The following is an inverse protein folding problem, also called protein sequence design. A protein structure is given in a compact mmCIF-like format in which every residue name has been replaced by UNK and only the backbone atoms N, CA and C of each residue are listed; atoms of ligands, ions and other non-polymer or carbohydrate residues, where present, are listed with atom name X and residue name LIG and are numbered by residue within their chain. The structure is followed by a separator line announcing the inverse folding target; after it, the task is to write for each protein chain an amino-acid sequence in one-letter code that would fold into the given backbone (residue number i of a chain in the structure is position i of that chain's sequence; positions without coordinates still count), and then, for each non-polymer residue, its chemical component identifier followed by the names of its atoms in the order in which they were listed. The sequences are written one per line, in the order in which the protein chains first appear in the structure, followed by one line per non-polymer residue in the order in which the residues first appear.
data_IF_705962067215
#
_entry.id   IF_705962067215
#
_cell.length_a   1.000
_cell.length_b   1.000
_cell.length_c   1.000
_cell.angle_alpha   90.00
_cell.angle_beta   90.00
_cell.angle_gamma   90.00
#
_symmetry.space_group_name_H-M   'P 1'
#
loop_
_entity.id
_entity.type
_entity.pdbx_description
1 polymer ?
#
# COMPACT_ATOMS: atom_id res chain seq x y z
N UNK A 1 24.85 1.94 -8.80
CA UNK A 1 24.55 1.52 -10.55
C UNK A 1 23.47 2.94 -10.72
N UNK A 2 23.86 3.43 -12.19
CA UNK A 2 23.24 4.76 -12.18
C UNK A 2 21.98 3.73 -13.28
N UNK A 3 20.53 3.52 -13.13
CA UNK A 3 19.64 2.77 -13.83
C UNK A 3 18.47 3.62 -13.69
N UNK A 4 17.86 4.07 -13.93
CA UNK A 4 16.24 4.06 -13.89
C UNK A 4 15.54 3.64 -12.59
N UNK A 5 15.32 4.74 -11.25
CA UNK A 5 14.69 4.11 -10.05
C UNK A 5 13.72 3.18 -10.45
N UNK A 6 13.37 1.89 -9.78
CA UNK A 6 12.09 0.97 -9.80
C UNK A 6 12.21 0.94 -8.44
N UNK A 7 10.53 1.60 -8.17
CA UNK A 7 9.66 1.70 -6.92
C UNK A 7 8.81 1.33 -6.75
N UNK A 8 8.61 -0.15 -5.78
CA UNK A 8 7.37 -0.77 -5.67
C UNK A 8 6.59 0.04 -4.64
N UNK A 9 4.80 -0.39 -4.96
CA UNK A 9 4.24 0.05 -4.05
C UNK A 9 3.87 -0.67 -3.00
N UNK A 10 4.01 -1.02 -1.70
CA UNK A 10 3.22 -1.92 -0.67
C UNK A 10 2.22 -1.51 -0.37
N UNK A 11 1.12 -2.03 -0.55
CA UNK A 11 -0.19 -2.18 0.45
C UNK A 11 -0.35 -2.94 1.58
N UNK A 12 0.88 -3.54 2.22
CA UNK A 12 1.04 -5.07 2.97
C UNK A 12 -0.03 -5.69 2.74
N UNK A 13 -0.35 -6.30 1.69
CA UNK A 13 -0.87 -7.46 0.99
C UNK A 13 -0.39 -8.41 0.80
N UNK A 14 -1.38 -9.65 0.30
CA UNK A 14 -0.49 -10.71 -0.06
C UNK A 14 0.25 -10.88 -1.36
N UNK A 15 -0.49 -10.43 -2.30
CA UNK A 15 -0.21 -9.77 -3.61
C UNK A 15 1.21 -9.24 -3.89
N UNK A 16 0.85 -7.80 -3.35
CA UNK A 16 2.35 -7.02 -3.39
C UNK A 16 3.50 -7.01 -2.64
N UNK A 17 3.15 -8.53 -1.08
CA UNK A 17 4.55 -8.94 -0.58
C UNK A 17 4.96 -9.99 -1.33
N UNK A 18 4.20 -10.98 -2.17
CA UNK A 18 4.69 -11.69 -2.45
C UNK A 18 5.41 -11.34 -4.23
N UNK A 19 4.74 -10.38 -5.01
CA UNK A 19 5.46 -9.62 -6.00
C UNK A 19 7.23 -9.05 -5.77
N UNK A 20 7.22 -8.33 -4.29
CA UNK A 20 8.54 -7.49 -4.03
C UNK A 20 9.46 -9.09 -3.98
N UNK A 21 8.91 -9.95 -2.49
CA UNK A 21 9.91 -10.75 -2.81
C UNK A 21 10.11 -12.01 -3.85
N UNK A 22 9.48 -12.25 -4.85
CA UNK A 22 9.66 -12.76 -6.37
C UNK A 22 10.94 -11.75 -7.04
N UNK A 23 10.73 -10.17 -7.06
CA UNK A 23 11.57 -9.77 -7.62
C UNK A 23 12.71 -9.37 -7.07
N UNK A 24 13.07 -9.12 -5.91
CA UNK A 24 14.42 -9.91 -4.86
C UNK A 24 14.83 -11.30 -5.26
N UNK A 25 14.23 -12.50 -5.29
CA UNK A 25 14.59 -13.23 -5.89
C UNK A 25 14.68 -13.77 -6.81
N UNK A 26 14.78 -12.64 -8.28
CA UNK A 26 15.26 -12.61 -9.70
C UNK A 26 16.41 -12.34 -9.62
N UNK A 27 17.12 -11.39 -8.49
CA UNK A 27 18.18 -10.20 -8.10
C UNK A 27 17.85 -9.09 -9.25
N UNK A 28 16.67 -8.44 -9.71
CA UNK A 28 15.74 -7.48 -10.24
C UNK A 28 16.45 -6.43 -9.25
N UNK A 29 16.73 -4.90 -9.75
CA UNK A 29 16.98 -3.92 -8.91
C UNK A 29 15.69 -3.54 -8.34
N UNK A 30 15.82 -3.39 -7.10
CA UNK A 30 14.99 -2.31 -6.48
C UNK A 30 15.39 -1.42 -5.37
N UNK A 31 14.91 -0.28 -6.18
CA UNK A 31 15.84 1.09 -5.29
C UNK A 31 14.75 1.94 -3.73
N UNK A 32 13.65 1.14 -3.87
CA UNK A 32 12.83 1.92 -2.70
C UNK A 32 11.41 0.79 -3.23
N UNK A 33 10.91 0.84 -1.60
CA UNK A 33 9.21 0.21 -1.55
C UNK A 33 8.70 1.40 -0.32
N UNK A 34 7.68 1.82 -0.92
CA UNK A 34 6.80 2.68 -0.53
C UNK A 34 5.23 1.90 -0.09
N UNK A 35 5.06 2.42 1.38
CA UNK A 35 3.90 1.86 2.31
C UNK A 35 2.95 3.29 2.37
N UNK A 36 1.85 3.73 1.96
CA UNK A 36 0.77 4.90 1.96
C UNK A 36 -0.07 4.00 3.22
N UNK A 37 -0.15 4.74 4.60
CA UNK A 37 -0.45 5.14 5.94
C UNK A 37 -1.73 5.38 5.45
N UNK A 38 -2.65 5.03 5.98
CA UNK A 38 -4.35 5.78 5.52
C UNK A 38 -4.65 6.29 7.39
N UNK A 39 -3.91 6.02 8.09
CA UNK A 39 -3.92 5.62 9.33
C UNK A 39 -5.26 5.17 10.21
N UNK A 40 -6.17 4.41 9.37
CA UNK A 40 -7.24 3.85 9.83
C UNK A 40 -6.78 2.40 9.07
N UNK A 41 -5.96 1.69 8.78
CA UNK A 41 -5.35 0.13 8.29
C UNK A 41 -5.77 -0.96 9.44
N UNK A 42 -6.02 -1.94 9.02
CA UNK A 42 -6.67 -3.24 10.23
C UNK A 42 -5.40 -3.60 11.40
N UNK A 43 -5.51 -3.52 12.42
CA UNK A 43 -4.63 -3.97 13.19
C UNK A 43 -3.84 -5.29 13.07
N UNK A 44 -4.33 -6.16 12.01
CA UNK A 44 -3.65 -7.36 11.61
C UNK A 44 -2.53 -7.11 10.98
N UNK A 45 -2.88 -5.54 10.14
CA UNK A 45 -1.72 -4.94 9.23
C UNK A 45 -1.04 -4.38 9.53
N UNK A 46 -0.96 -3.55 10.77
CA UNK A 46 -0.12 -2.70 11.41
C UNK A 46 0.87 -4.05 11.88
N UNK A 47 0.42 -5.01 12.58
CA UNK A 47 1.53 -6.12 13.18
C UNK A 47 1.95 -6.61 12.03
N UNK A 48 1.64 -6.86 10.67
CA UNK A 48 2.34 -7.11 9.71
C UNK A 48 3.59 -6.08 9.81
N UNK A 49 3.42 -4.84 9.50
CA UNK A 49 4.20 -4.02 9.02
C UNK A 49 5.62 -4.32 10.22
N UNK A 50 6.17 -4.53 11.11
CA UNK A 50 7.12 -4.38 11.21
C UNK A 50 7.79 -6.18 11.35
N UNK A 51 6.97 -6.62 10.84
CA UNK A 51 7.30 -8.42 10.35
C UNK A 51 8.36 -8.03 9.02
N UNK A 52 7.54 -7.59 7.78
CA UNK A 52 8.25 -7.74 6.71
C UNK A 52 9.41 -6.46 6.44
N UNK A 53 9.41 -5.13 7.31
CA UNK A 53 10.19 -4.52 7.74
C UNK A 53 11.81 -5.15 7.71
N UNK A 54 11.51 -5.90 8.80
CA UNK A 54 12.75 -6.88 9.25
C UNK A 54 13.26 -7.93 7.58
N UNK A 55 12.34 -8.20 7.34
CA UNK A 55 12.60 -9.00 5.70
C UNK A 55 13.35 -7.83 4.72
N UNK A 56 12.66 -6.78 4.49
CA UNK A 56 13.20 -5.78 3.85
C UNK A 56 14.73 -5.43 3.98
N UNK A 57 15.19 -4.76 5.23
CA UNK A 57 16.10 -4.88 6.03
C UNK A 57 17.39 -5.74 5.84
N UNK A 58 17.11 -7.09 5.76
CA UNK A 58 17.90 -8.29 5.86
C UNK A 58 18.29 -8.61 4.33
N UNK A 59 17.37 -7.73 3.41
CA UNK A 59 17.53 -7.66 1.53
C UNK A 59 18.10 -6.40 1.47
N UNK A 60 18.32 -5.22 2.50
CA UNK A 60 19.14 -3.87 1.92
C UNK A 60 18.11 -3.37 1.02
N UNK A 61 16.26 -3.68 1.33
CA UNK A 61 15.67 -3.05 0.68
C UNK A 61 15.33 -1.26 1.53
N UNK A 62 15.49 -0.28 0.53
CA UNK A 62 14.93 1.02 1.45
C UNK A 62 13.25 1.17 1.87
N UNK A 63 12.95 1.15 2.64
CA UNK A 63 11.82 1.34 2.80
C UNK A 63 11.26 2.75 3.40
N UNK A 64 9.93 3.30 2.88
CA UNK A 64 9.33 4.75 3.35
C UNK A 64 7.68 4.13 3.91
N UNK A 65 7.63 4.15 4.88
CA UNK A 65 5.67 4.46 5.40
C UNK A 65 5.94 6.03 4.96
N UNK A 66 4.70 6.23 4.55
CA UNK A 66 4.52 7.83 3.27
C UNK A 66 2.78 8.07 3.91
N UNK A 67 2.75 8.98 4.34
CA UNK A 67 1.59 9.90 4.52
C UNK A 67 1.15 11.18 3.83
N UNK A 68 -0.31 11.33 3.33
CA UNK A 68 -1.08 12.13 2.89
C UNK A 68 -1.18 13.27 3.56
N UNK A 69 -0.19 14.62 2.73
CA UNK A 69 -0.18 16.45 3.49
C UNK A 69 -1.29 16.44 3.17
N UNK A 70 -2.86 17.02 3.70
CA UNK A 70 -3.59 17.92 2.88
C UNK A 70 -3.17 19.26 2.67
N UNK A 71 -3.09 19.84 1.15
CA UNK A 71 -2.75 21.19 1.06
C UNK A 71 -3.47 21.94 0.21
N UNK A 72 -4.91 21.22 -0.52
CA UNK A 72 -5.70 21.93 -0.89
C UNK A 72 -7.08 20.79 -0.12
N UNK A 73 -8.06 21.43 0.41
CA UNK A 73 -9.24 20.76 1.43
C UNK A 73 -10.63 22.18 1.36
N UNK A 74 -11.29 21.28 0.41
CA UNK A 74 -12.89 21.87 0.27
C UNK A 74 -13.30 22.72 1.84
N UNK A 75 -13.28 21.54 2.87
CA UNK A 75 -13.94 21.81 3.70
C UNK A 75 -12.80 21.88 5.31
N UNK A 76 -13.42 22.40 6.05
CA UNK A 76 -12.65 22.72 7.08
C UNK A 76 -13.05 21.59 8.59
N UNK A 77 -12.28 21.33 9.39
CA UNK A 77 -10.86 20.96 9.51
C UNK A 77 -9.77 20.42 8.33
N UNK A 78 -8.31 20.51 7.53
CA UNK A 78 -7.92 19.55 7.02
C UNK A 78 -8.29 18.22 7.80
N UNK A 79 -7.87 17.07 7.03
CA UNK A 79 -8.20 15.79 7.35
C UNK A 79 -6.78 15.27 6.93
N UNK A 80 -6.23 14.40 7.97
CA UNK A 80 -4.95 13.43 7.97
C UNK A 80 -5.14 12.09 7.64
N UNK A 81 -5.73 11.19 8.21
CA UNK A 81 -7.06 9.81 8.20
C UNK A 81 -7.93 10.11 6.85
N UNK A 82 -7.60 8.77 6.30
CA UNK A 82 -8.85 8.15 5.42
C UNK A 82 -10.06 8.32 6.37
N UNK A 83 -10.52 7.71 7.52
CA UNK A 83 -11.53 8.20 8.44
C UNK A 83 -12.19 9.80 8.51
N UNK A 84 -11.24 10.61 8.55
CA UNK A 84 -11.55 12.17 8.91
C UNK A 84 -11.48 12.75 7.29
N UNK A 85 -11.18 12.12 6.45
CA UNK A 85 -11.66 12.59 4.75
C UNK A 85 -12.90 12.23 5.23
N UNK A 86 -13.60 11.02 5.37
CA UNK A 86 -15.17 11.28 5.10
C UNK A 86 -16.05 11.68 6.27
N UNK A 87 -15.56 11.80 6.92
CA UNK A 87 -16.24 12.41 8.25
C UNK A 87 -16.11 14.76 7.26
N UNK A 88 -14.98 14.76 7.02
CA UNK A 88 -14.82 16.38 6.92
C UNK A 88 -15.40 16.62 5.83
N UNK A 89 -15.64 15.55 4.84
CA UNK A 89 -16.26 15.73 3.51
C UNK A 89 -17.83 15.27 3.41
N UNK A 90 -18.44 14.68 4.61
CA UNK A 90 -19.67 14.06 4.28
C UNK A 90 -19.61 12.87 3.27
N UNK A 91 -18.49 12.65 2.97
CA UNK A 91 -18.37 11.32 2.22
C UNK A 91 -18.33 9.74 2.52
N UNK A 92 -18.47 8.88 1.89
CA UNK A 92 -18.13 7.48 2.13
C UNK A 92 -16.99 6.76 0.84
N UNK A 93 -15.87 5.66 1.62
CA UNK A 93 -15.15 5.19 0.81
C UNK A 93 -15.56 4.48 -0.17
N UNK A 94 -15.09 4.74 -1.48
CA UNK A 94 -15.43 4.16 -2.73
C UNK A 94 -15.87 2.81 -2.51
N UNK A 95 -15.80 1.70 -1.48
CA UNK A 95 -15.85 0.10 -1.19
C UNK A 95 -17.41 1.04 -0.86
N UNK A 96 -18.52 1.49 -0.07
CA UNK A 96 -19.03 1.76 0.19
C UNK A 96 -20.30 1.65 -0.89
N UNK A 97 -19.93 1.73 -2.03
CA UNK A 97 -20.58 2.33 -3.13
C UNK A 97 -20.61 1.17 -4.11
N UNK A 98 -19.77 -0.32 -3.72
CA UNK A 98 -19.53 -1.33 -4.95
C UNK A 98 -18.83 -1.02 -5.84
N UNK A 99 -17.46 0.14 -5.52
CA UNK A 99 -16.46 0.17 -6.35
C UNK A 99 -15.33 0.22 -6.00
N UNK A 100 -14.48 -0.86 -6.37
CA UNK A 100 -13.13 -2.22 -5.90
C UNK A 100 -12.34 -2.05 -7.06
N UNK A 101 -11.95 -1.14 -7.26
CA UNK A 101 -10.71 -1.07 -8.45
C UNK A 101 -9.09 -1.61 -7.99
N UNK A 102 -9.50 -1.56 -7.10
CA UNK A 102 -7.81 -1.50 -5.74
C UNK A 102 -7.38 -2.47 -4.86
N UNK A 103 -8.78 -3.43 -4.64
CA UNK A 103 -9.46 -3.60 -3.17
C UNK A 103 -9.78 -5.10 -3.80
N UNK A 104 -8.95 -6.11 -3.19
CA UNK A 104 -9.01 -8.01 -3.65
C UNK A 104 -10.73 -8.47 -2.62
N UNK A 105 -11.71 -8.58 -3.65
CA UNK A 105 -13.25 -9.09 -2.87
C UNK A 105 -12.29 -10.51 -2.33
N UNK A 106 -13.44 -11.26 -1.50
CA UNK A 106 -13.20 -12.49 -1.36
C UNK A 106 -12.53 -13.69 -2.69
N UNK A 107 -11.74 -14.37 -2.07
CA UNK A 107 -10.95 -15.80 -3.37
C UNK A 107 -12.18 -15.76 -3.86
N UNK A 108 -12.83 -15.34 -4.87
CA UNK A 108 -13.60 -16.09 -5.60
C UNK A 108 -13.03 -16.89 -7.24
N UNK A 109 -13.06 -17.76 -8.04
CA UNK A 109 -12.36 -18.02 -9.36
C UNK A 109 -11.87 -17.37 -10.26
N UNK A 110 -12.32 -15.89 -10.51
CA UNK A 110 -11.68 -15.06 -11.02
C UNK A 110 -10.05 -14.22 -10.91
N UNK A 111 -9.56 -14.14 -9.73
CA UNK A 111 -8.51 -14.28 -9.43
C UNK A 111 -7.23 -15.29 -10.31
N UNK A 112 -7.89 -15.26 -11.35
CA UNK A 112 -6.84 -15.61 -12.49
C UNK A 112 -5.39 -14.99 -12.70
N UNK A 113 -4.24 -15.99 -11.56
CA UNK A 113 -2.95 -15.60 -11.83
C UNK A 113 -2.74 -15.01 -13.26
N UNK A 114 -2.17 -13.40 -13.57
CA UNK A 114 -1.67 -13.59 -14.94
C UNK A 114 -0.81 -14.56 -15.58
N UNK A 115 -1.03 -14.86 -16.23
CA UNK A 115 -0.35 -15.80 -16.94
C UNK A 115 1.23 -15.44 -17.46
N UNK A 116 1.98 -16.09 -16.89
CA UNK A 116 3.11 -15.96 -17.23
C UNK A 116 3.42 -16.69 -18.80
#
# INVERSE_FOLDING_TARGET
MSGVPVIAAWGMGVDSTAMIIEWVKQGLPLSAVLTADTGVEREETYAFLPIFQRWMDRHHIEHHVVRYVPKRFKHWPPYFSLLENCLTNATLPSISFGRHSCSLGLLGPSVILARL
#
